data_IF_828314126978
#
_entry.id   IF_828314126978
#
_cell.length_a   1.000
_cell.length_b   1.000
_cell.length_c   1.000
_cell.angle_alpha   90.00
_cell.angle_beta   90.00
_cell.angle_gamma   90.00
#
_symmetry.space_group_name_H-M   'P 1'
#
loop_
_entity.id
_entity.type
_entity.pdbx_description
1 polymer ?
#
# COMPACT_ATOMS: atom_id res chain seq x y z
N UNK A 1 -4.12 -31.51 -21.03
CA UNK A 1 -2.71 -31.09 -20.88
C UNK A 1 -2.08 -31.68 -19.70
N UNK A 2 -1.25 -32.16 -19.29
CA UNK A 2 -1.02 -32.54 -18.07
C UNK A 2 -0.51 -31.17 -17.20
N UNK A 3 -1.30 -30.91 -15.74
CA UNK A 3 -1.75 -30.25 -14.74
C UNK A 3 0.17 -29.60 -14.60
N UNK A 4 0.14 -27.99 -13.86
CA UNK A 4 2.04 -27.64 -14.21
C UNK A 4 2.57 -28.08 -12.64
N UNK A 5 3.26 -28.78 -13.03
CA UNK A 5 4.44 -29.20 -11.51
C UNK A 5 4.57 -27.70 -10.31
N UNK A 6 4.58 -27.49 -9.36
CA UNK A 6 5.26 -26.66 -8.45
C UNK A 6 6.08 -25.51 -9.53
N UNK A 7 7.51 -26.97 -9.52
CA UNK A 7 8.81 -26.07 -9.84
C UNK A 7 8.69 -25.65 -11.27
N UNK A 8 7.18 -25.72 -12.13
CA UNK A 8 7.19 -24.99 -13.69
C UNK A 8 6.62 -24.05 -13.36
N UNK A 9 5.73 -23.66 -12.31
CA UNK A 9 4.57 -23.30 -11.93
C UNK A 9 5.65 -21.50 -10.90
N UNK A 10 6.56 -22.31 -10.44
CA UNK A 10 7.51 -21.35 -9.25
C UNK A 10 8.72 -20.70 -10.35
N UNK A 11 8.89 -21.09 -11.32
CA UNK A 11 9.77 -20.60 -12.41
C UNK A 11 9.30 -19.69 -13.44
N UNK A 12 7.79 -19.96 -13.81
CA UNK A 12 6.97 -18.91 -14.57
C UNK A 12 6.48 -17.84 -13.88
N UNK A 13 6.35 -17.48 -12.50
CA UNK A 13 6.42 -16.44 -11.58
C UNK A 13 7.44 -15.60 -11.11
N UNK A 14 8.31 -16.40 -11.06
CA UNK A 14 9.89 -15.54 -11.06
C UNK A 14 9.89 -14.69 -12.41
N UNK A 15 9.73 -15.23 -13.29
CA UNK A 15 10.24 -14.70 -14.66
C UNK A 15 9.42 -13.44 -14.35
N UNK A 16 8.26 -14.09 -14.50
CA UNK A 16 7.15 -12.78 -14.62
C UNK A 16 7.13 -11.50 -14.17
N UNK A 17 7.76 -11.60 -12.79
CA UNK A 17 7.85 -10.78 -11.28
C UNK A 17 9.19 -10.19 -11.95
N UNK A 18 10.26 -10.54 -12.54
CA UNK A 18 11.65 -10.21 -13.44
C UNK A 18 11.14 -9.48 -13.98
N UNK A 19 10.55 -9.99 -15.17
CA UNK A 19 10.44 -9.16 -15.96
C UNK A 19 9.08 -7.75 -16.00
N UNK A 20 8.73 -7.37 -15.05
CA UNK A 20 7.61 -6.50 -14.84
C UNK A 20 8.51 -5.81 -13.67
N UNK A 21 9.33 -6.08 -13.39
CA UNK A 21 10.31 -5.25 -12.22
C UNK A 21 11.13 -4.85 -13.39
N UNK A 22 11.77 -5.35 -14.34
CA UNK A 22 13.05 -4.89 -15.46
C UNK A 22 12.38 -3.66 -15.80
N UNK A 23 10.95 -3.77 -16.43
CA UNK A 23 10.03 -2.75 -17.29
C UNK A 23 10.29 -1.56 -16.39
N UNK A 24 9.56 -1.99 -15.08
CA UNK A 24 9.63 -0.45 -14.47
C UNK A 24 10.82 0.22 -14.30
N UNK A 25 11.55 -0.53 -13.71
CA UNK A 25 13.12 0.08 -13.21
C UNK A 25 13.55 1.01 -14.55
N UNK A 26 13.60 -0.21 -15.77
CA UNK A 26 14.61 0.78 -16.72
C UNK A 26 13.72 1.42 -17.25
N UNK A 27 12.88 1.35 -17.79
CA UNK A 27 11.83 2.75 -18.33
C UNK A 27 10.95 3.72 -17.43
N UNK A 28 10.51 3.58 -16.30
CA UNK A 28 9.68 4.25 -15.62
C UNK A 28 10.24 5.06 -14.40
N UNK A 29 11.14 4.42 -13.67
CA UNK A 29 11.78 4.87 -12.34
C UNK A 29 12.47 5.59 -12.64
N UNK A 30 13.10 6.26 -13.23
CA UNK A 30 14.14 7.21 -13.59
C UNK A 30 13.13 8.64 -13.87
N UNK A 31 12.52 8.33 -14.79
CA UNK A 31 11.06 9.34 -15.26
C UNK A 31 10.67 9.89 -13.79
N UNK A 32 10.22 8.85 -12.75
CA UNK A 32 9.65 9.60 -11.80
C UNK A 32 10.24 10.13 -10.90
N UNK A 33 11.67 9.42 -10.61
CA UNK A 33 12.55 10.08 -9.77
C UNK A 33 13.28 11.33 -10.35
N UNK A 34 13.38 11.57 -11.53
CA UNK A 34 13.36 13.13 -11.95
C UNK A 34 12.10 13.96 -11.76
N UNK A 35 10.95 13.52 -11.65
CA UNK A 35 9.91 14.45 -11.58
C UNK A 35 10.02 14.79 -10.43
N UNK A 36 10.08 13.96 -9.35
CA UNK A 36 10.40 14.25 -8.05
C UNK A 36 11.06 15.09 -7.38
N UNK A 37 12.52 14.84 -8.34
CA UNK A 37 13.71 15.82 -7.59
C UNK A 37 13.51 17.14 -8.29
N UNK A 38 12.61 17.54 -9.53
CA UNK A 38 12.37 18.67 -9.97
C UNK A 38 10.85 19.11 -9.17
N UNK A 39 10.12 18.51 -8.70
CA UNK A 39 8.88 18.75 -8.03
C UNK A 39 9.61 19.31 -6.41
N UNK A 40 10.77 18.66 -5.78
CA UNK A 40 11.86 19.32 -4.60
C UNK A 40 12.47 20.32 -4.69
N UNK A 41 12.76 20.54 -6.16
CA UNK A 41 13.48 22.15 -6.50
C UNK A 41 15.34 21.39 -6.01
N UNK A 42 15.07 19.84 -5.94
CA UNK A 42 16.68 19.39 -5.81
C UNK A 42 17.49 19.26 -6.90
N UNK A 43 17.37 20.14 -8.13
CA UNK A 43 18.13 19.82 -9.68
C UNK A 43 19.23 19.95 -9.62
N UNK A 44 20.27 18.94 -9.92
CA UNK A 44 22.01 19.67 -10.12
C UNK A 44 22.17 20.25 -11.78
N UNK A 45 21.48 21.63 -11.97
CA UNK A 45 21.63 22.36 -13.27
C UNK A 45 22.85 22.95 -12.90
N UNK A 46 23.70 22.39 -14.24
CA UNK A 46 25.10 22.87 -14.65
C UNK A 46 25.01 24.53 -14.57
N UNK A 47 26.10 24.94 -13.57
CA UNK A 47 26.39 26.59 -12.94
C UNK A 47 27.75 26.68 -13.47
N UNK A 48 28.24 28.36 -13.37
CA UNK A 48 29.85 28.22 -13.09
C UNK A 48 29.85 28.98 -12.01
N UNK A 49 30.86 28.76 -11.63
CA UNK A 49 31.81 29.07 -10.09
C UNK A 49 31.59 30.79 -9.96
N UNK A 50 31.10 30.78 -8.92
CA UNK A 50 30.59 32.90 -8.64
C UNK A 50 29.29 32.63 -9.38
N UNK A 51 28.73 32.11 -10.00
CA UNK A 51 27.06 32.40 -10.52
C UNK A 51 26.20 31.92 -9.61
N UNK A 52 24.74 32.75 -9.70
CA UNK A 52 23.70 32.23 -8.79
C UNK A 52 23.24 30.92 -9.03
N UNK A 53 23.05 30.28 -8.09
CA UNK A 53 22.56 28.10 -8.10
C UNK A 53 21.18 28.19 -7.97
N UNK A 54 20.01 29.73 -7.90
CA UNK A 54 18.82 29.40 -7.56
C UNK A 54 18.91 28.23 -8.61
N UNK A 55 17.70 27.64 -7.87
CA UNK A 55 16.41 26.68 -8.86
C UNK A 55 14.86 27.44 -8.49
N UNK A 56 13.95 27.64 -9.59
CA UNK A 56 12.37 27.73 -9.81
C UNK A 56 11.93 26.65 -9.46
N UNK A 57 11.07 26.18 -8.35
CA UNK A 57 10.15 25.01 -7.87
C UNK A 57 8.82 25.61 -8.89
N UNK A 58 9.02 25.85 -10.46
CA UNK A 58 7.61 25.66 -11.31
C UNK A 58 6.31 24.47 -11.06
N UNK A 59 7.39 23.34 -10.90
CA UNK A 59 6.55 22.08 -10.48
C UNK A 59 5.78 22.04 -9.55
N UNK A 60 6.53 22.53 -8.42
CA UNK A 60 6.08 22.27 -7.35
C UNK A 60 4.10 23.55 -7.15
N UNK A 61 4.90 24.74 -7.73
CA UNK A 61 3.57 25.54 -7.72
C UNK A 61 2.68 25.21 -8.82
N UNK A 62 2.65 24.68 -9.49
CA UNK A 62 1.60 24.15 -10.52
C UNK A 62 0.99 23.05 -9.73
N UNK A 63 2.02 21.83 -9.41
CA UNK A 63 1.11 20.40 -8.79
C UNK A 63 0.48 20.93 -7.72
N UNK A 64 0.65 22.02 -6.81
CA UNK A 64 0.16 22.46 -5.36
C UNK A 64 -1.18 23.21 -5.95
N UNK A 65 -1.04 24.07 -6.67
CA UNK A 65 -2.41 24.66 -7.78
C UNK A 65 -3.58 23.62 -8.15
N UNK A 66 -3.45 22.70 -8.90
CA UNK A 66 -4.12 21.69 -9.29
C UNK A 66 -4.13 20.63 -8.49
N UNK A 67 -3.72 20.21 -7.59
CA UNK A 67 -4.30 19.26 -6.61
C UNK A 67 -5.75 19.23 -5.45
N UNK A 68 -5.86 20.73 -5.00
CA UNK A 68 -6.84 20.89 -4.45
C UNK A 68 -8.19 21.15 -5.32
N UNK A 69 -8.25 21.80 -6.50
CA UNK A 69 -9.13 21.67 -7.71
C UNK A 69 -9.70 20.16 -8.03
N UNK A 70 -8.42 18.69 -8.19
CA UNK A 70 -8.74 17.81 -8.25
C UNK A 70 -9.79 17.26 -6.72
N UNK A 71 -8.86 17.58 -6.04
CA UNK A 71 -9.61 16.89 -4.48
C UNK A 71 -11.20 17.45 -4.35
N UNK A 72 -11.39 18.76 -5.10
CA UNK A 72 -12.43 19.68 -5.01
C UNK A 72 -14.12 18.62 -5.93
N UNK A 73 -13.55 18.77 -6.97
CA UNK A 73 -14.29 17.46 -8.04
C UNK A 73 -14.57 16.70 -7.48
N UNK A 74 -13.89 15.45 -6.32
CA UNK A 74 -14.32 14.63 -5.71
C UNK A 74 -15.07 14.43 -4.33
N UNK A 75 -14.67 15.60 -3.89
CA UNK A 75 -15.19 15.86 -2.46
C UNK A 75 -16.40 17.21 -2.39
N UNK A 76 -16.95 17.68 -3.64
CA UNK A 76 -17.43 18.84 -3.59
C UNK A 76 -18.72 18.54 -3.13
N UNK A 77 -19.32 17.18 -2.76
CA UNK A 77 -20.65 17.10 -2.30
C UNK A 77 -20.17 16.00 -1.42
N UNK A 78 -21.43 15.86 -0.30
CA UNK A 78 -20.86 14.60 0.76
C UNK A 78 -21.00 13.30 0.31
N UNK A 79 -21.45 13.03 -1.12
CA UNK A 79 -21.53 11.84 -1.96
C UNK A 79 -20.50 11.64 -3.19
N UNK A 80 -19.64 11.33 -2.80
CA UNK A 80 -18.20 10.58 -3.97
C UNK A 80 -18.64 9.58 -4.27
N UNK A 81 -19.39 8.90 -4.59
CA UNK A 81 -20.29 7.66 -5.28
C UNK A 81 -21.62 8.03 -4.86
N UNK A 82 -22.37 7.25 -6.16
CA UNK A 82 -23.70 7.26 -5.92
C UNK A 82 -24.55 5.96 -6.41
N UNK A 83 -25.13 5.08 -6.41
CA UNK A 83 -25.46 4.00 -6.79
C UNK A 83 -26.75 4.48 -7.54
N UNK A 84 -27.04 4.17 -8.47
CA UNK A 84 -28.24 4.76 -9.18
C UNK A 84 -29.03 3.20 -9.37
N UNK A 85 -30.36 2.97 -9.09
CA UNK A 85 -31.43 1.93 -8.85
C UNK A 85 -31.51 1.57 -10.31
N UNK A 86 -31.63 0.21 -10.80
CA UNK A 86 -32.14 -0.25 -12.21
C UNK A 86 -33.68 -0.40 -11.95
N UNK A 87 -34.26 -0.81 -11.47
CA UNK A 87 -35.53 -0.45 -11.10
C UNK A 87 -36.48 -0.40 -9.51
N UNK A 88 -37.28 -0.54 -9.50
CA UNK A 88 -37.74 0.05 -8.03
C UNK A 88 -37.78 -0.79 -7.27
N UNK A 89 -37.52 -1.97 -7.50
CA UNK A 89 -37.53 -2.74 -6.37
C UNK A 89 -35.95 -2.73 -5.83
N UNK A 90 -34.72 -1.92 -6.34
CA UNK A 90 -33.58 -1.76 -6.53
C UNK A 90 -33.24 -0.21 -5.48
N UNK A 91 -34.48 0.43 -4.87
CA UNK A 91 -33.97 1.70 -4.58
C UNK A 91 -33.39 1.62 -2.92
N UNK A 92 -34.10 1.11 -2.11
CA UNK A 92 -33.54 0.70 -0.97
C UNK A 92 -32.16 0.23 -0.49
N UNK A 93 -31.59 -1.33 -1.38
CA UNK A 93 -30.22 -1.49 -2.15
C UNK A 93 -29.34 -0.70 -2.62
N UNK A 94 -29.74 0.68 -3.56
CA UNK A 94 -29.14 1.11 -3.48
C UNK A 94 -28.46 2.92 -2.99
N UNK A 95 -29.36 2.99 -2.12
CA UNK A 95 -29.58 3.84 -1.14
C UNK A 95 -28.68 3.47 -0.02
N UNK A 96 -28.67 1.92 0.47
CA UNK A 96 -27.87 1.24 1.61
C UNK A 96 -26.70 1.51 0.80
N UNK A 97 -26.17 0.69 -0.08
CA UNK A 97 -25.02 0.49 -0.90
C UNK A 97 -24.12 1.86 -1.08
N UNK A 98 -24.97 2.97 -1.56
CA UNK A 98 -24.22 4.80 -0.89
C UNK A 98 -23.57 4.88 -0.03
N UNK A 99 -24.64 4.45 1.00
CA UNK A 99 -24.13 4.86 2.51
C UNK A 99 -23.47 4.26 3.11
N UNK A 100 -23.31 2.62 2.87
CA UNK A 100 -22.44 2.09 3.50
C UNK A 100 -20.71 2.48 2.79
N UNK A 101 -20.82 2.64 1.52
CA UNK A 101 -19.20 3.00 0.84
C UNK A 101 -18.91 4.18 1.62
N UNK A 102 -20.08 5.52 1.91
CA UNK A 102 -19.50 6.59 2.04
C UNK A 102 -19.06 6.63 3.77
N UNK A 103 -19.32 5.73 4.55
CA UNK A 103 -18.98 4.86 5.95
C UNK A 103 -17.27 4.58 6.17
N UNK A 104 -17.62 3.25 4.45
CA UNK A 104 -16.18 2.92 4.92
C UNK A 104 -15.33 4.11 4.08
N UNK A 105 -15.43 4.52 3.08
CA UNK A 105 -14.66 5.80 2.85
C UNK A 105 -14.15 6.55 3.69
N UNK A 106 -14.99 6.82 5.19
CA UNK A 106 -14.79 7.85 6.12
C UNK A 106 -13.91 6.84 7.07
N UNK A 107 -14.08 5.60 7.14
CA UNK A 107 -13.80 5.03 8.45
C UNK A 107 -12.25 4.65 7.91
N UNK A 108 -11.83 4.72 6.79
CA UNK A 108 -10.31 4.26 6.09
C UNK A 108 -10.02 5.73 5.72
N UNK A 109 -10.48 6.70 6.29
CA UNK A 109 -9.87 7.73 6.04
C UNK A 109 -9.47 8.45 4.68
N UNK A 110 -10.59 7.90 4.00
CA UNK A 110 -10.51 8.02 2.17
C UNK A 110 -10.22 9.05 1.78
N UNK A 111 -10.26 10.41 2.36
CA UNK A 111 -9.77 11.72 1.75
C UNK A 111 -8.48 11.73 1.94
N UNK A 112 -7.41 11.05 2.75
CA UNK A 112 -5.81 11.39 2.99
C UNK A 112 -5.47 9.81 1.42
N UNK A 113 -6.07 8.58 1.56
CA UNK A 113 -6.27 7.89 0.45
C UNK A 113 -5.93 8.29 -1.09
N UNK A 114 -7.29 9.10 -1.00
CA UNK A 114 -7.76 10.12 -2.49
C UNK A 114 -6.19 11.05 -2.42
N UNK A 115 -6.14 11.54 -1.60
CA UNK A 115 -4.98 13.33 -1.13
C UNK A 115 -3.79 12.53 -1.86
N UNK A 116 -3.12 11.01 -1.79
CA UNK A 116 -1.73 11.03 -1.86
C UNK A 116 -2.01 10.43 -3.62
N UNK A 117 -3.39 9.36 -3.88
CA UNK A 117 -3.22 8.77 -5.11
C UNK A 117 -3.05 10.22 -6.28
N UNK A 118 -3.86 11.16 -5.83
CA UNK A 118 -4.09 12.02 -7.08
C UNK A 118 -2.34 12.98 -6.48
N UNK A 119 -1.90 13.11 -5.90
CA UNK A 119 -0.04 13.50 -5.57
C UNK A 119 0.40 12.60 -6.50
N UNK A 120 0.47 11.80 -6.13
CA UNK A 120 1.63 10.54 -6.73
C UNK A 120 0.87 10.37 -8.09
N UNK A 121 0.05 10.28 -8.61
CA UNK A 121 -0.87 10.67 -10.31
C UNK A 121 0.22 12.45 -11.08
N UNK A 122 -0.20 12.90 -10.57
CA UNK A 122 0.46 14.64 -10.73
C UNK A 122 1.62 14.50 -10.46
N UNK A 123 2.80 13.67 -10.00
CA UNK A 123 4.25 13.67 -9.96
C UNK A 123 4.79 12.72 -10.41
N UNK A 124 3.95 11.32 -9.97
CA UNK A 124 5.08 9.85 -10.42
C UNK A 124 4.35 8.93 -11.27
N UNK A 125 3.29 9.94 -11.97
CA UNK A 125 2.69 9.39 -13.50
C UNK A 125 0.91 8.81 -12.88
N UNK A 126 1.06 7.83 -12.16
CA UNK A 126 -0.16 7.09 -11.34
C UNK A 126 -0.15 7.12 -9.76
N UNK A 127 -1.16 7.30 -9.22
CA UNK A 127 -1.26 6.92 -8.00
C UNK A 127 -2.43 5.63 -7.94
N UNK A 128 -2.00 4.82 -6.92
CA UNK A 128 -2.59 3.98 -6.89
C UNK A 128 -3.34 3.05 -5.69
N UNK A 129 -4.18 2.51 -5.74
CA UNK A 129 -4.87 2.14 -4.05
C UNK A 129 -4.98 0.94 -4.59
N UNK A 130 -4.97 0.29 -3.11
CA UNK A 130 -5.55 -1.32 -3.23
C UNK A 130 -6.40 -1.94 -2.19
N UNK A 131 -7.63 -2.46 -2.86
CA UNK A 131 -8.84 -3.01 -1.46
C UNK A 131 -9.21 -3.42 -1.53
N UNK A 132 -8.96 -4.28 -0.12
CA UNK A 132 -9.21 -5.44 0.19
C UNK A 132 -10.42 -6.00 1.02
N UNK A 133 -10.54 -7.23 1.41
CA UNK A 133 -11.25 -7.78 2.56
C UNK A 133 -10.37 -7.95 4.26
N UNK A 134 -9.96 -7.44 4.88
CA UNK A 134 -9.20 -7.88 5.86
C UNK A 134 -10.08 -8.85 7.14
N UNK A 135 -9.62 -10.08 7.71
CA UNK A 135 -10.46 -10.79 8.49
C UNK A 135 -9.18 -10.82 9.76
N UNK A 136 -9.69 -10.88 10.88
CA UNK A 136 -8.79 -10.34 11.76
C UNK A 136 -9.56 -11.54 12.76
N UNK A 137 -8.89 -12.43 13.20
CA UNK A 137 -9.34 -13.06 15.05
C UNK A 137 -9.06 -12.36 15.96
N UNK A 138 -10.28 -11.57 16.91
CA UNK A 138 -10.48 -10.89 17.71
C UNK A 138 -10.83 -11.74 19.21
N UNK A 139 -10.07 -11.82 20.23
CA UNK A 139 -10.07 -12.29 21.10
C UNK A 139 -10.42 -12.04 22.16
N UNK A 140 -12.15 -12.06 22.80
CA UNK A 140 -12.26 -10.75 23.69
C UNK A 140 -12.72 -11.89 24.97
N UNK A 141 -11.76 -11.17 26.38
CA UNK A 141 -11.93 -11.80 27.59
C UNK A 141 -13.40 -11.08 28.39
N UNK A 142 -13.73 -12.24 28.86
CA UNK A 142 -15.15 -11.93 29.29
C UNK A 142 -15.22 -12.67 30.91
N UNK A 143 -15.51 -12.06 32.04
CA UNK A 143 -15.33 -12.50 33.45
C UNK A 143 -17.42 -12.56 33.50
N UNK A 144 -17.23 -13.72 34.13
CA UNK A 144 -18.66 -14.13 34.47
C UNK A 144 -18.48 -14.68 35.99
N UNK A 145 -19.35 -13.83 36.93
CA UNK A 145 -19.82 -14.59 38.36
C UNK A 145 -21.36 -15.07 38.83
N UNK A 146 -21.43 -16.22 39.43
CA UNK A 146 -22.74 -16.43 39.79
C UNK A 146 -23.16 -17.40 38.82
N UNK A 147 -22.66 -17.86 37.93
CA UNK A 147 -23.50 -18.87 36.83
C UNK A 147 -23.95 -20.20 37.44
N UNK A 148 -25.19 -20.49 36.85
CA UNK A 148 -25.51 -21.82 37.18
C UNK A 148 -25.12 -22.47 36.59
N UNK A 149 -25.10 -24.26 36.38
CA UNK A 149 -24.76 -25.42 36.04
C UNK A 149 -24.93 -25.27 34.33
N UNK A 150 -26.51 -25.08 34.31
CA UNK A 150 -27.12 -24.57 32.71
C UNK A 150 -26.65 -23.80 31.87
N UNK A 151 -26.16 -22.57 32.64
CA UNK A 151 -25.65 -20.92 32.04
C UNK A 151 -24.32 -21.40 31.41
N UNK A 152 -23.65 -22.39 32.13
CA UNK A 152 -21.80 -22.56 32.22
C UNK A 152 -21.81 -23.56 31.12
N UNK A 153 -22.70 -24.52 30.50
CA UNK A 153 -22.77 -25.54 29.41
C UNK A 153 -23.24 -24.63 28.37
N UNK A 154 -24.11 -23.38 28.32
CA UNK A 154 -24.70 -23.16 27.27
C UNK A 154 -23.43 -21.74 26.62
N UNK A 155 -22.83 -21.43 28.18
CA UNK A 155 -21.88 -20.28 27.63
C UNK A 155 -20.43 -21.02 26.80
N UNK A 156 -20.40 -22.35 27.27
CA UNK A 156 -18.96 -23.32 26.70
C UNK A 156 -19.05 -23.60 25.59
N UNK A 157 -20.79 -24.08 25.04
CA UNK A 157 -20.98 -24.53 23.68
C UNK A 157 -21.37 -23.48 22.98
N UNK A 158 -20.77 -22.54 23.16
CA UNK A 158 -20.30 -21.54 21.66
C UNK A 158 -19.36 -21.40 21.42
N UNK A 159 -19.29 -21.50 19.86
CA UNK A 159 -18.10 -21.91 18.73
C UNK A 159 -17.06 -20.85 19.37
N UNK A 160 -15.71 -20.76 19.45
CA UNK A 160 -15.00 -20.07 19.55
C UNK A 160 -14.94 -19.50 21.25
N UNK A 161 -14.98 -20.17 21.89
CA UNK A 161 -14.99 -20.41 23.67
C UNK A 161 -13.86 -20.79 24.20
N UNK A 162 -13.39 -20.34 24.45
CA UNK A 162 -11.78 -20.86 25.59
C UNK A 162 -11.88 -20.55 26.79
N UNK A 163 -12.26 -21.60 27.61
CA UNK A 163 -12.38 -21.46 29.79
C UNK A 163 -11.13 -20.95 29.46
N UNK A 164 -10.42 -19.92 30.37
CA UNK A 164 -9.61 -19.50 31.17
C UNK A 164 -8.76 -20.01 32.66
N UNK A 165 -9.69 -19.42 33.05
CA UNK A 165 -10.21 -19.67 34.56
C UNK A 165 -11.79 -20.26 34.95
N UNK A 166 -11.82 -21.36 35.79
CA UNK A 166 -12.88 -21.83 36.60
C UNK A 166 -12.78 -21.93 37.60
N UNK A 167 -14.02 -21.50 38.83
CA UNK A 167 -13.82 -21.79 39.96
C UNK A 167 -15.25 -22.08 39.88
N UNK A 168 -15.64 -23.36 40.71
CA UNK A 168 -16.53 -23.64 41.75
C UNK A 168 -16.81 -23.49 43.12
N UNK A 169 -18.12 -22.88 42.99
CA UNK A 169 -18.11 -22.95 44.69
C UNK A 169 -19.71 -23.28 45.08
N UNK A 170 -19.99 -23.85 46.37
CA UNK A 170 -21.47 -24.26 46.86
C UNK A 170 -21.86 -22.91 47.86
N UNK A 171 -22.91 -22.82 47.60
CA UNK A 171 -23.54 -21.41 48.28
C UNK A 171 -25.41 -22.61 48.53
N UNK A 172 -25.38 -21.91 49.16
CA UNK A 172 -26.37 -22.36 50.46
C UNK A 172 -27.69 -21.46 50.14
N UNK A 173 -28.50 -22.00 49.35
CA UNK A 173 -29.65 -21.19 48.90
C UNK A 173 -31.03 -21.75 49.87
N UNK A 174 -31.85 -20.58 50.66
CA UNK A 174 -33.11 -20.83 51.07
C UNK A 174 -34.14 -21.32 50.14
N UNK A 175 -35.16 -21.98 49.61
CA UNK A 175 -36.11 -22.69 49.14
C UNK A 175 -37.42 -21.73 49.36
N UNK A 176 -38.34 -21.43 48.35
CA UNK A 176 -39.93 -21.19 49.05
C UNK A 176 -40.26 -21.71 50.03
N UNK A 177 -39.88 -23.31 50.67
CA UNK A 177 -40.17 -23.89 51.68
C UNK A 177 -39.31 -23.38 52.81
N UNK A 178 -38.72 -22.80 52.71
CA UNK A 178 -37.61 -22.45 53.73
C UNK A 178 -36.24 -23.39 54.10
N UNK A 179 -35.87 -24.81 53.28
CA UNK A 179 -34.90 -25.33 53.69
C UNK A 179 -33.93 -25.03 52.93
N UNK A 180 -32.88 -25.03 53.49
CA UNK A 180 -31.50 -24.42 53.10
C UNK A 180 -31.17 -25.98 51.67
N UNK A 181 -30.71 -25.40 50.53
CA UNK A 181 -30.65 -26.38 49.51
C UNK A 181 -29.32 -25.98 48.84
N UNK A 182 -28.26 -26.94 48.94
CA UNK A 182 -26.56 -26.28 47.52
C UNK A 182 -27.28 -26.03 46.80
N UNK A 183 -26.46 -25.02 45.76
CA UNK A 183 -26.71 -24.56 45.15
C UNK A 183 -25.04 -24.48 44.15
N UNK A 184 -24.71 -25.12 42.98
CA UNK A 184 -23.70 -24.67 42.44
C UNK A 184 -23.40 -23.52 41.91
N UNK A 185 -22.47 -22.63 41.82
CA UNK A 185 -22.44 -21.73 41.56
C UNK A 185 -20.77 -21.64 40.70
N UNK A 186 -20.91 -20.86 39.85
CA UNK A 186 -19.50 -20.85 38.70
C UNK A 186 -19.34 -19.42 38.90
N UNK A 187 -17.80 -19.33 38.83
CA UNK A 187 -17.31 -18.30 38.75
C UNK A 187 -16.05 -18.33 37.39
N UNK A 188 -16.27 -18.09 36.03
CA UNK A 188 -15.62 -18.00 35.03
C UNK A 188 -14.85 -16.93 34.19
N UNK A 189 -13.63 -17.08 33.53
CA UNK A 189 -13.14 -16.21 32.92
C UNK A 189 -13.38 -17.34 31.47
N UNK A 190 -13.53 -16.32 30.56
CA UNK A 190 -13.57 -16.79 28.95
C UNK A 190 -13.45 -15.87 28.24
N UNK A 191 -12.72 -17.00 27.23
CA UNK A 191 -11.67 -15.72 26.13
C UNK A 191 -12.81 -16.22 25.13
N UNK A 192 -13.57 -15.16 24.07
CA UNK A 192 -14.27 -15.70 22.47
C UNK A 192 -13.24 -15.58 22.19
N UNK A 193 -13.14 -16.01 21.01
CA UNK A 193 -12.41 -15.83 19.76
C UNK A 193 -13.98 -15.64 18.47
N UNK A 194 -13.60 -14.58 17.86
CA UNK A 194 -14.08 -14.32 16.62
C UNK A 194 -14.12 -13.83 15.35
N UNK A 195 -14.25 -13.92 14.50
CA UNK A 195 -13.79 -13.60 12.83
C UNK A 195 -14.42 -11.91 13.10
N UNK A 196 -13.79 -10.67 13.04
CA UNK A 196 -13.82 -9.67 12.23
C UNK A 196 -13.76 -9.31 10.84
N UNK A 197 -14.37 -8.50 9.86
CA UNK A 197 -14.04 -8.41 8.97
C UNK A 197 -13.74 -7.03 8.42
N UNK A 198 -13.44 -6.54 8.14
CA UNK A 198 -13.36 -4.97 7.85
C UNK A 198 -12.77 -5.18 6.10
N UNK A 199 -13.32 -3.48 5.72
CA UNK A 199 -12.50 -3.62 4.34
C UNK A 199 -11.34 -2.33 4.74
N UNK A 200 -10.15 -2.79 4.11
CA UNK A 200 -9.30 -2.04 3.85
C UNK A 200 -9.00 -1.48 2.53
N UNK A 201 -8.84 0.06 2.79
CA UNK A 201 -8.11 0.96 1.40
C UNK A 201 -7.10 1.68 1.72
N UNK A 202 -6.00 1.62 0.75
CA UNK A 202 -4.50 1.50 1.20
C UNK A 202 -4.31 2.27 -0.45
N UNK A 203 -3.53 3.35 -0.06
CA UNK A 203 -2.86 3.93 -1.56
C UNK A 203 -1.25 3.44 -1.36
N UNK A 204 -1.12 2.92 -2.75
CA UNK A 204 0.40 2.49 -2.79
C UNK A 204 1.41 3.04 -3.06
N UNK A 205 2.33 3.21 -2.86
CA UNK A 205 3.43 4.37 -3.47
C UNK A 205 4.20 3.38 -4.68
N UNK A 206 3.87 4.33 -5.57
CA UNK A 206 4.36 3.79 -7.26
C UNK A 206 5.53 2.94 -7.33
N UNK A 207 6.45 3.40 -6.34
CA UNK A 207 7.80 2.19 -6.09
C UNK A 207 7.29 0.68 -5.79
N UNK A 208 6.04 0.65 -5.11
CA UNK A 208 5.76 -0.71 -5.06
C UNK A 208 5.49 -1.77 -5.57
N UNK A 209 4.90 -1.20 -7.25
CA UNK A 209 3.83 -1.45 -8.03
C UNK A 209 4.83 -1.44 -9.18
N UNK A 210 4.08 -3.17 -9.85
CA UNK A 210 5.33 -3.61 -10.75
C UNK A 210 3.92 -4.10 -11.59
N UNK A 211 4.05 -3.99 -12.67
CA UNK A 211 2.93 -4.42 -13.66
C UNK A 211 3.40 -4.60 -15.35
N UNK A 212 3.06 -5.54 -16.03
CA UNK A 212 3.72 -6.25 -17.28
C UNK A 212 3.83 -5.12 -18.42
N UNK A 213 4.57 -4.44 -18.98
CA UNK A 213 5.36 -3.35 -19.81
C UNK A 213 3.91 -3.92 -20.93
N UNK A 214 3.62 -4.54 -21.48
CA UNK A 214 2.52 -4.53 -22.86
C UNK A 214 0.98 -4.31 -21.71
N UNK A 215 1.01 -4.17 -21.30
CA UNK A 215 -0.42 -3.98 -20.01
C UNK A 215 -1.14 -2.27 -20.71
N UNK A 216 -2.37 -2.47 -21.01
CA UNK A 216 -2.96 -1.22 -21.15
C UNK A 216 -3.78 -0.61 -19.65
N UNK A 217 -4.13 -1.09 -18.80
CA UNK A 217 -4.96 -1.50 -18.29
C UNK A 217 -4.65 -2.72 -16.99
N UNK A 218 -4.97 -2.35 -15.79
CA UNK A 218 -4.32 -2.65 -14.43
C UNK A 218 -5.41 -4.29 -14.49
N UNK A 219 -6.72 -4.21 -15.23
CA UNK A 219 -7.65 -5.37 -15.89
C UNK A 219 -6.90 -6.37 -17.04
N UNK A 220 -6.14 -5.98 -17.77
CA UNK A 220 -5.50 -6.20 -19.12
C UNK A 220 -4.11 -7.09 -19.21
N UNK A 221 -3.70 -6.59 -17.39
CA UNK A 221 -2.82 -7.09 -17.60
C UNK A 221 -2.23 -8.52 -17.17
N UNK A 222 -0.93 -9.00 -17.89
CA UNK A 222 -0.89 -10.58 -18.12
C UNK A 222 -0.34 -11.23 -16.17
N UNK A 223 0.50 -9.54 -15.75
CA UNK A 223 0.74 -9.88 -14.08
C UNK A 223 1.07 -8.27 -13.54
N UNK A 224 0.08 -8.46 -12.32
CA UNK A 224 0.72 -7.44 -11.95
C UNK A 224 1.02 -7.70 -9.88
N UNK A 225 2.47 -6.45 -9.68
CA UNK A 225 3.01 -6.94 -8.36
C UNK A 225 2.92 -5.77 -7.45
N UNK A 226 2.39 -6.35 -6.08
CA UNK A 226 2.67 -5.22 -5.18
C UNK A 226 4.17 -5.57 -4.61
N UNK A 227 5.16 -5.75 -4.29
CA UNK A 227 6.23 -5.73 -3.42
C UNK A 227 6.65 -4.69 -2.23
N UNK A 228 6.75 -5.21 -1.56
CA UNK A 228 6.89 -4.62 -0.12
C UNK A 228 7.67 -5.22 1.13
N UNK A 229 8.55 -4.38 1.27
CA UNK A 229 9.31 -4.70 3.00
C UNK A 229 8.29 -5.25 4.20
N UNK A 230 8.42 -6.43 4.44
CA UNK A 230 7.64 -6.53 5.64
C UNK A 230 8.58 -7.51 6.67
N UNK A 231 7.68 -7.31 8.37
CA UNK A 231 8.77 -7.96 8.60
C UNK A 231 8.46 -9.46 8.56
N UNK A 232 9.39 -10.48 8.93
CA UNK A 232 9.49 -11.79 9.45
C UNK A 232 8.57 -12.01 10.27
N UNK A 233 8.11 -11.25 11.34
CA UNK A 233 7.02 -11.77 12.38
C UNK A 233 5.54 -10.96 12.08
N UNK A 234 5.64 -10.30 10.93
CA UNK A 234 4.11 -10.02 10.60
C UNK A 234 4.01 -11.32 9.58
N UNK A 235 4.69 -11.71 8.87
CA UNK A 235 4.73 -12.97 7.31
C UNK A 235 4.34 -13.96 8.56
N UNK A 236 4.95 -14.57 9.55
CA UNK A 236 4.47 -15.42 10.34
C UNK A 236 2.69 -15.09 11.05
N UNK A 237 2.51 -13.85 11.48
CA UNK A 237 0.94 -13.80 11.90
C UNK A 237 0.13 -13.90 10.56
N UNK A 238 0.82 -13.49 9.53
CA UNK A 238 -0.08 -13.97 8.60
C UNK A 238 -0.39 -15.32 8.20
N UNK A 239 0.02 -16.31 8.92
CA UNK A 239 -0.25 -17.94 8.96
C UNK A 239 0.50 -18.35 8.46
N UNK A 240 1.81 -18.39 7.89
CA UNK A 240 3.43 -18.94 7.24
C UNK A 240 4.00 -19.26 7.98
N UNK A 241 4.24 -20.56 8.11
CA UNK A 241 4.85 -21.94 8.88
C UNK A 241 6.85 -20.08 9.10
N UNK A 242 6.90 -20.40 10.13
CA UNK A 242 8.43 -20.11 10.87
C UNK A 242 9.46 -20.54 10.27
N UNK A 243 9.96 -21.73 10.02
CA UNK A 243 10.91 -22.77 9.51
C UNK A 243 11.02 -21.80 7.67
N UNK A 244 9.58 -21.41 7.46
CA UNK A 244 9.74 -21.29 5.77
C UNK A 244 10.37 -20.12 5.50
N UNK A 245 9.79 -18.64 6.60
CA UNK A 245 10.11 -17.60 7.09
C UNK A 245 11.12 -17.37 7.58
N UNK A 246 11.86 -18.35 7.88
CA UNK A 246 13.55 -17.91 8.55
C UNK A 246 14.39 -18.11 7.28
N UNK A 247 13.85 -19.32 6.44
CA UNK A 247 15.04 -19.47 5.16
C UNK A 247 14.78 -18.37 4.04
N UNK A 248 13.80 -17.83 4.18
CA UNK A 248 13.87 -16.69 3.33
C UNK A 248 14.82 -15.65 2.95
N UNK A 249 15.17 -15.49 1.75
CA UNK A 249 16.53 -14.28 1.91
C UNK A 249 16.01 -12.87 2.42
N UNK A 250 16.74 -12.26 3.23
CA UNK A 250 16.55 -11.05 3.38
C UNK A 250 16.18 -9.62 2.38
N UNK A 251 16.14 -8.52 3.24
CA UNK A 251 15.75 -7.29 2.07
C UNK A 251 17.93 -7.35 1.43
N UNK A 252 18.01 -7.61 0.14
CA UNK A 252 19.36 -7.06 -0.29
C UNK A 252 19.36 -5.42 -0.51
N UNK A 253 20.46 -5.41 -0.23
CA UNK A 253 21.03 -3.65 -0.19
C UNK A 253 20.59 -3.21 -1.67
N UNK A 254 20.79 -4.25 -3.18
CA UNK A 254 20.89 -4.18 -4.13
C UNK A 254 19.62 -3.67 -4.86
N UNK A 255 18.27 -3.87 -3.83
CA UNK A 255 17.27 -2.90 -4.70
C UNK A 255 17.62 -1.64 -5.07
N UNK A 256 18.52 -1.05 -5.68
CA UNK A 256 19.12 0.83 -5.51
C UNK A 256 17.99 1.54 -5.94
N UNK A 257 17.36 1.29 -7.19
CA UNK A 257 16.31 2.13 -7.38
C UNK A 257 14.83 1.95 -7.08
N UNK A 258 14.29 1.01 -6.32
CA UNK A 258 13.23 1.18 -5.12
C UNK A 258 14.25 2.11 -4.13
N UNK A 259 15.46 2.28 -3.33
CA UNK A 259 16.12 2.56 -2.32
C UNK A 259 15.97 4.16 -2.74
N UNK A 260 16.39 4.87 -4.03
CA UNK A 260 16.49 5.96 -4.25
C UNK A 260 14.70 6.96 -4.17
N UNK A 261 14.05 5.93 -4.64
CA UNK A 261 12.49 6.78 -4.46
C UNK A 261 12.19 6.69 -3.25
N UNK A 262 12.62 5.60 -2.31
CA UNK A 262 12.58 5.75 -0.98
C UNK A 262 13.02 6.84 -0.15
N UNK A 263 14.13 7.27 -0.47
CA UNK A 263 15.24 8.17 0.48
C UNK A 263 14.64 9.28 -0.33
N UNK A 264 14.04 9.74 -0.93
CA UNK A 264 13.32 10.70 -1.55
C UNK A 264 12.43 11.37 -0.79
N UNK A 265 11.34 9.82 -0.57
CA UNK A 265 10.46 10.09 0.40
C UNK A 265 10.66 10.23 1.70
N UNK A 266 11.36 9.54 2.11
CA UNK A 266 11.45 9.30 3.68
C UNK A 266 13.53 10.38 4.26
N UNK A 267 13.92 11.05 3.21
CA UNK A 267 15.04 10.84 3.73
C UNK A 267 16.38 10.27 3.62
N UNK A 268 17.45 10.61 3.67
CA UNK A 268 18.49 10.12 3.85
C UNK A 268 18.77 9.16 5.12
N UNK A 269 18.03 9.03 6.37
CA UNK A 269 18.57 8.67 7.30
C UNK A 269 17.95 7.00 7.43
N UNK A 270 17.11 7.04 6.16
CA UNK A 270 16.87 5.61 6.11
C UNK A 270 17.89 4.23 5.84
N UNK A 271 19.24 5.14 5.16
CA UNK A 271 20.17 4.63 4.71
C UNK A 271 21.16 3.37 5.91
N UNK A 272 20.50 3.80 7.40
CA UNK A 272 21.37 3.91 8.63
C UNK A 272 20.58 3.23 9.35
N UNK A 273 19.95 2.18 9.03
CA UNK A 273 19.06 0.96 9.67
C UNK A 273 19.94 -0.17 9.95
N UNK A 274 20.88 -0.30 9.87
CA UNK A 274 22.22 -1.63 9.88
C UNK A 274 22.04 -1.56 11.23
N UNK A 275 22.00 -1.26 12.18
CA UNK A 275 21.82 -1.62 13.86
C UNK A 275 19.96 -2.70 13.41
N UNK A 276 20.30 -3.96 13.28
CA UNK A 276 19.70 -4.64 13.04
C UNK A 276 19.19 -4.91 14.69
N UNK A 277 18.01 -5.07 15.05
CA UNK A 277 17.64 -5.06 16.21
C UNK A 277 17.53 -7.06 16.52
N UNK A 278 18.70 -7.47 17.64
CA UNK A 278 19.17 -8.69 17.81
C UNK A 278 17.68 -9.80 17.91
N UNK A 279 16.69 -9.30 17.35
CA UNK A 279 15.36 -10.12 17.35
C UNK A 279 14.93 -10.23 15.86
N UNK A 280 15.04 -11.72 15.72
CA UNK A 280 14.83 -12.26 14.23
C UNK A 280 13.51 -12.28 13.62
N UNK A 281 12.92 -11.92 14.78
CA UNK A 281 11.26 -11.26 14.22
C UNK A 281 10.92 -9.96 13.53
N UNK A 282 12.21 -9.18 13.43
CA UNK A 282 12.05 -7.97 13.30
C UNK A 282 12.95 -7.75 11.86
N UNK A 283 13.95 -8.47 11.12
CA UNK A 283 14.15 -8.92 10.28
C UNK A 283 13.02 -8.29 8.82
N UNK A 284 14.07 -7.74 8.49
CA UNK A 284 13.09 -6.91 6.79
C UNK A 284 13.11 -8.63 6.08
N UNK A 285 11.97 -8.34 5.55
CA UNK A 285 11.66 -9.57 4.07
C UNK A 285 10.87 -8.92 3.01
N UNK A 286 11.48 -9.06 1.70
CA UNK A 286 11.00 -9.15 0.68
C UNK A 286 9.17 -9.83 0.71
N UNK A 287 8.52 -8.88 0.38
CA UNK A 287 7.25 -9.58 0.70
C UNK A 287 6.64 -9.43 -0.97
N UNK A 288 6.46 -9.81 -1.84
CA UNK A 288 5.74 -9.54 -3.17
C UNK A 288 4.39 -10.40 -3.21
N UNK A 289 2.90 -9.83 -3.32
CA UNK A 289 2.06 -10.41 -3.63
C UNK A 289 1.80 -10.09 -5.43
N UNK A 290 1.66 -10.99 -6.06
CA UNK A 290 1.34 -11.12 -7.13
C UNK A 290 0.42 -11.56 -7.75
N UNK A 291 -0.27 -10.98 -8.95
CA UNK A 291 -1.63 -11.59 -9.45
C UNK A 291 -1.04 -11.62 -11.33
N UNK A 292 -1.61 -13.06 -11.62
CA UNK A 292 -1.02 -13.23 -12.36
C UNK A 292 -1.97 -14.22 -13.42
N UNK A 293 -2.35 -14.08 -14.94
CA UNK A 293 -3.07 -15.35 -15.28
C UNK A 293 -1.95 -16.41 -15.93
N UNK A 294 -2.13 -17.47 -15.19
CA UNK A 294 -1.44 -19.19 -15.36
C UNK A 294 -2.78 -20.15 -15.85
N UNK A 295 -2.26 -20.67 -16.56
CA UNK A 295 -2.76 -22.07 -17.27
C UNK A 295 -2.53 -23.38 -16.02
N UNK A 296 -2.77 -23.59 -14.76
CA UNK A 296 -2.41 -23.92 -14.11
C UNK A 296 -3.35 -25.87 -14.18
N UNK A 297 -4.45 -25.66 -14.63
CA UNK A 297 -5.02 -26.64 -15.06
C UNK A 297 -4.62 -27.20 -16.21
N UNK A 298 -4.14 -26.93 -17.02
CA UNK A 298 -3.58 -27.17 -18.65
C UNK A 298 -4.49 -27.85 -19.13
N UNK A 299 -5.36 -26.96 -19.27
CA UNK A 299 -7.14 -26.83 -20.04
C UNK A 299 -6.48 -25.87 -21.14
N UNK A 300 -5.44 -25.02 -21.27
CA UNK A 300 -5.29 -24.22 -22.26
C UNK A 300 -5.94 -22.64 -21.93
N UNK A 301 -6.69 -22.32 -21.13
CA UNK A 301 -7.04 -21.20 -20.71
C UNK A 301 -6.70 -20.71 -19.48
N UNK A 302 -5.99 -19.25 -19.32
CA UNK A 302 -5.43 -18.67 -18.09
C UNK A 302 -6.17 -17.95 -17.38
N UNK A 303 -6.27 -18.94 -16.26
CA UNK A 303 -6.93 -17.82 -15.24
C UNK A 303 -6.15 -16.92 -14.17
N UNK A 304 -6.99 -16.17 -13.50
CA UNK A 304 -6.26 -15.40 -12.83
C UNK A 304 -6.05 -16.07 -10.90
N UNK A 305 -4.78 -15.44 -10.88
CA UNK A 305 -4.21 -16.81 -9.70
C UNK A 305 -3.78 -14.86 -8.81
N UNK A 306 -3.74 -15.15 -7.82
CA UNK A 306 -2.84 -14.62 -6.38
C UNK A 306 -1.95 -15.37 -6.01
N UNK A 307 -0.66 -14.77 -6.05
CA UNK A 307 0.60 -15.54 -5.47
C UNK A 307 1.38 -14.80 -4.57
N UNK A 308 1.25 -15.05 -3.12
CA UNK A 308 2.31 -14.55 -2.52
C UNK A 308 3.50 -15.40 -2.43
N UNK A 309 4.65 -14.19 -2.72
CA UNK A 309 5.77 -14.82 -3.23
C UNK A 309 6.98 -14.09 -1.83
N UNK A 310 7.79 -14.83 -1.38
CA UNK A 310 9.06 -14.36 -0.32
C UNK A 310 10.29 -13.92 -0.86
N UNK A 311 11.08 -13.36 0.01
CA UNK A 311 12.33 -13.43 0.05
C UNK A 311 13.01 -12.75 -2.06
N UNK A 312 13.82 -12.24 -2.49
CA UNK A 312 14.30 -11.73 -3.50
C UNK A 312 14.60 -13.26 -4.59
N UNK A 313 14.69 -14.25 -3.98
CA UNK A 313 13.81 -15.62 -5.20
C UNK A 313 12.78 -16.06 -5.30
N UNK A 314 12.05 -14.79 -4.69
CA UNK A 314 10.17 -15.17 -4.96
C UNK A 314 10.06 -16.40 -4.74
N UNK A 315 10.06 -16.96 -3.40
CA UNK A 315 9.60 -18.33 -3.00
C UNK A 315 8.35 -18.16 -3.03
N UNK A 316 7.39 -19.33 -3.59
CA UNK A 316 5.72 -18.87 -3.75
C UNK A 316 5.70 -19.64 -2.38
N UNK A 317 5.22 -18.55 -1.77
CA UNK A 317 4.01 -19.22 -0.19
C UNK A 317 3.17 -19.64 -0.29
N UNK A 318 2.42 -18.80 -0.80
CA UNK A 318 0.97 -19.31 -1.12
C UNK A 318 0.23 -19.04 -2.22
N UNK A 319 -0.80 -19.91 -3.01
CA UNK A 319 -0.92 -19.49 -4.26
C UNK A 319 -3.21 -19.91 -4.21
N UNK A 320 -3.63 -18.87 -4.57
CA UNK A 320 -4.98 -19.18 -4.61
C UNK A 320 -5.77 -18.90 -6.10
N UNK A 321 -7.16 -19.04 -6.17
CA UNK A 321 -7.61 -19.01 -7.72
C UNK A 321 -8.17 -17.12 -7.08
N UNK A 322 -8.16 -16.28 -7.88
CA UNK A 322 -8.51 -15.17 -7.92
C UNK A 322 -9.93 -14.12 -8.80
N UNK A 323 -10.61 -13.59 -8.64
CA UNK A 323 -11.07 -13.16 -9.81
C UNK A 323 -10.85 -11.73 -10.39
N UNK A 324 -10.71 -11.37 -9.39
CA UNK A 324 -10.32 -9.90 -10.03
C UNK A 324 -9.30 -8.87 -8.85
N UNK A 325 -8.22 -8.41 -9.62
CA UNK A 325 -6.87 -7.85 -9.11
C UNK A 325 -7.51 -6.73 -8.20
N UNK A 326 -7.27 -6.21 -6.84
CA UNK A 326 -7.37 -5.56 -6.39
C UNK A 326 -6.89 -3.69 -5.74
N UNK A 327 -6.35 -3.85 -7.29
CA UNK A 327 -5.91 -2.36 -7.40
C UNK A 327 -7.03 -1.48 -8.18
N UNK A 328 -7.41 -0.19 -8.07
CA UNK A 328 -7.41 0.58 -8.42
C UNK A 328 -6.34 1.83 -9.42
N UNK A 329 -6.00 2.39 -10.29
CA UNK A 329 -5.36 3.28 -10.47
C UNK A 329 -5.98 4.72 -11.11
N UNK A 330 -5.27 6.00 -10.48
CA UNK A 330 -5.67 7.42 -10.87
C UNK A 330 -4.32 7.50 -11.71
N UNK A 331 -4.87 7.95 -12.94
CA UNK A 331 -3.83 8.84 -13.77
C UNK A 331 -4.93 10.25 -14.38
N UNK A 332 -3.99 11.35 -14.25
CA UNK A 332 -4.26 12.77 -14.88
C UNK A 332 -3.86 12.64 -16.60
N UNK A 333 -3.17 12.27 -17.04
CA UNK A 333 -2.89 12.38 -18.39
C UNK A 333 -2.59 11.49 -18.70
N UNK A 334 -3.98 10.72 -19.06
CA UNK A 334 -3.56 8.88 -19.88
C UNK A 334 -2.86 9.04 -21.06
N UNK A 335 -1.67 7.84 -20.97
CA UNK A 335 -1.13 7.93 -22.77
C UNK A 335 -2.31 6.87 -23.48
N UNK A 336 -2.78 6.90 -24.66
CA UNK A 336 -3.55 5.92 -25.12
C UNK A 336 -3.01 4.56 -25.69
N UNK A 337 -3.35 3.59 -25.37
CA UNK A 337 -3.08 2.11 -25.78
C UNK A 337 -1.68 2.05 -24.36
N UNK A 338 -1.21 2.29 -23.42
CA UNK A 338 -0.24 2.28 -22.43
C UNK A 338 -0.97 2.50 -21.11
N UNK A 339 -0.52 1.93 -20.31
CA UNK A 339 -0.53 1.82 -18.68
C UNK A 339 0.08 2.84 -18.25
N UNK A 340 0.93 3.25 -18.40
CA UNK A 340 1.52 4.81 -17.67
C UNK A 340 1.54 5.91 -18.89
N UNK A 341 0.26 6.41 -17.98
CA UNK A 341 0.54 7.84 -18.94
C UNK A 341 1.58 9.00 -18.63
N UNK A 342 1.55 10.53 -19.00
CA UNK A 342 2.34 11.22 -17.87
C UNK A 342 1.73 12.01 -17.36
N UNK A 343 2.62 12.46 -16.09
CA UNK A 343 2.39 13.33 -15.34
C UNK A 343 2.39 14.74 -15.37
N UNK A 344 1.81 15.80 -14.17
CA UNK A 344 1.69 16.74 -14.70
C UNK A 344 3.34 17.48 -14.57
N UNK A 345 4.29 16.57 -13.34
CA UNK A 345 5.56 17.37 -13.11
C UNK A 345 5.98 17.13 -14.71
N UNK A 346 5.92 16.45 -15.47
CA UNK A 346 6.91 15.80 -16.68
C UNK A 346 6.40 16.90 -17.86
N UNK A 347 5.21 17.46 -17.71
CA UNK A 347 4.78 18.46 -18.74
C UNK A 347 5.55 19.67 -18.40
N UNK A 348 5.93 20.30 -17.01
CA UNK A 348 6.45 21.48 -16.96
C UNK A 348 7.75 21.36 -16.35
N UNK A 349 8.55 20.61 -16.43
CA UNK A 349 9.98 20.25 -16.34
C UNK A 349 11.08 21.52 -17.41
N UNK A 350 10.43 21.10 -18.83
CA UNK A 350 11.20 22.43 -19.49
C UNK A 350 11.03 23.81 -19.17
N UNK A 351 10.12 24.29 -18.80
CA UNK A 351 9.51 25.37 -18.12
C UNK A 351 9.76 25.65 -17.20
N UNK A 352 10.48 24.53 -16.18
CA UNK A 352 11.18 25.05 -14.72
C UNK A 352 12.52 25.15 -15.14
N UNK A 353 13.35 24.27 -16.40
CA UNK A 353 14.72 24.61 -16.59
C UNK A 353 15.19 26.01 -17.44
N UNK A 354 13.79 26.52 -18.30
CA UNK A 354 13.92 27.90 -18.29
C UNK A 354 13.75 29.22 -17.17
N UNK A 355 12.53 28.61 -16.82
CA UNK A 355 12.18 29.99 -15.81
C UNK A 355 13.95 29.97 -14.72
N UNK A 356 14.54 28.85 -14.45
CA UNK A 356 15.64 28.95 -13.86
C UNK A 356 16.44 29.45 -14.46
N UNK A 357 16.73 29.58 -15.90
CA UNK A 357 18.31 29.71 -16.69
C UNK A 357 17.59 31.29 -16.53
N UNK A 358 17.11 31.70 -16.73
CA UNK A 358 15.76 33.39 -17.01
C UNK A 358 16.47 34.18 -15.80
N UNK A 359 15.61 33.32 -14.53
CA UNK A 359 15.85 34.12 -13.14
C UNK A 359 17.62 34.35 -12.99
N UNK A 360 18.46 33.17 -12.94
CA UNK A 360 19.54 33.37 -12.99
C UNK A 360 20.54 34.05 -13.73
N UNK A 361 20.08 34.47 -14.70
CA UNK A 361 20.95 35.26 -16.03
C UNK A 361 20.46 36.49 -15.21
N UNK A 362 18.99 36.91 -14.52
CA UNK A 362 18.41 38.44 -13.69
C UNK A 362 19.16 38.66 -12.33
N UNK A 363 19.15 37.31 -11.99
CA UNK A 363 20.50 37.35 -10.86
C UNK A 363 21.96 37.55 -10.91
N UNK A 364 22.38 37.23 -11.96
CA UNK A 364 23.74 37.25 -12.14
C UNK A 364 23.70 38.84 -12.49
N UNK A 365 23.25 39.19 -13.63
CA UNK A 365 23.75 40.23 -14.13
C UNK A 365 23.00 41.44 -13.06
N UNK A 366 21.95 41.13 -12.34
CA UNK A 366 21.73 42.50 -10.99
C UNK A 366 23.52 42.34 -10.17
N UNK A 367 23.83 41.12 -10.04
CA UNK A 367 24.93 41.46 -8.54
C UNK A 367 25.95 41.85 -9.53
N UNK A 368 26.43 41.81 -10.78
CA UNK A 368 27.33 42.33 -11.90
C UNK A 368 27.40 43.95 -11.68
N UNK A 369 26.08 44.39 -12.15
CA UNK A 369 25.45 45.68 -12.13
C UNK A 369 25.72 46.55 -10.62
N UNK A 370 25.71 46.20 -9.78
CA UNK A 370 26.01 46.04 -8.25
C UNK A 370 27.26 46.14 -7.82
N UNK A 371 28.25 45.14 -8.01
CA UNK A 371 29.41 44.76 -7.71
C UNK A 371 30.27 45.41 -9.02
N UNK A 372 30.88 46.22 -9.67
CA UNK A 372 31.48 46.08 -10.85
C UNK A 372 32.68 45.99 -10.89
N UNK A 373 33.18 44.96 -11.88
CA UNK A 373 34.67 44.80 -11.46
C UNK A 373 35.36 45.45 -12.02
N UNK A 374 36.44 46.55 -11.82
CA UNK A 374 36.96 46.99 -12.56
C UNK A 374 38.69 46.64 -12.67
N UNK A 375 39.10 46.24 -13.98
CA UNK A 375 40.53 45.92 -14.32
C UNK A 375 41.15 47.34 -14.53
N UNK A 376 41.89 47.11 -13.57
CA UNK A 376 42.99 48.19 -13.24
C UNK A 376 44.94 47.86 -13.78
N UNK A 377 45.35 48.08 -14.91
CA UNK A 377 46.18 48.59 -15.36
C UNK A 377 47.15 48.60 -14.59
N UNK A 378 48.35 47.83 -13.99
CA UNK A 378 49.13 48.05 -12.88
C UNK A 378 50.36 49.18 -13.18
N UNK A 379 50.69 49.28 -14.58
CA UNK A 379 51.38 50.20 -15.08
C UNK A 379 51.14 51.42 -16.18
N UNK A 380 50.26 52.31 -15.21
CA UNK A 380 50.33 53.65 -15.32
C UNK A 380 50.33 54.37 -13.63
#
# INVERSE_FOLDING_TARGET
MPHMEKEEIQSAIKTAIQDAIDYVDSDIAGQRERAQSYFDGNVDLEHEEGRSKVVSTKVRDVVRGAKPSLMRIFMANNKFVEFTPKGPEDVDSAEQATAYCHWVFNKVGGYNVLSNAIHDSLVKKVGLVKVWWNTETIAKTYSYENLSDDEVQVLVSKDGVEVTEHLQEIEMEMDEFGLDVERNVHSMVISHKYEEGEMVVEGIPPEEFFIDGTAKSIDDAYIVCHRREVRAGDIVAMGIDQDVVDNLDGSDEDSLIGNIEKIQRFGPSMQDDGEVDNDPSMRLVILTEAYMRLDVEGDGIPTLHKFLCGGTSYEVLEMEAWDKTPFADFQVDPEPHAFYGRSLAELVLNDQDTTTSVLRGILDNVALTNSPRLEVLEDM
#
